data_IF_239065365649
#
_entry.id   IF_239065365649
#
_cell.length_a   1.000
_cell.length_b   1.000
_cell.length_c   1.000
_cell.angle_alpha   90.00
_cell.angle_beta   90.00
_cell.angle_gamma   90.00
#
_symmetry.space_group_name_H-M   'P 1'
#
loop_
_entity.id
_entity.type
_entity.pdbx_description
1 polymer ?
#
# COMPACT_ATOMS: atom_id res chain seq x y z
N UNK A 1 -14.50 9.57 -8.13
CA UNK A 1 -13.08 9.24 -8.23
C UNK A 1 -13.00 9.90 -9.58
N UNK A 2 -11.85 10.81 -9.68
CA UNK A 2 -11.38 11.50 -10.96
C UNK A 2 -11.12 10.43 -11.87
N UNK A 3 -10.88 10.52 -13.08
CA UNK A 3 -10.48 9.64 -13.92
C UNK A 3 -9.03 9.73 -14.08
N UNK A 4 -8.35 8.79 -14.57
CA UNK A 4 -7.13 8.48 -14.36
C UNK A 4 -6.80 10.21 -15.40
N UNK A 5 -5.41 11.26 -14.82
CA UNK A 5 -4.96 12.43 -15.44
C UNK A 5 -4.45 11.91 -17.00
N UNK A 6 -5.05 12.69 -18.50
CA UNK A 6 -4.37 12.27 -20.05
C UNK A 6 -3.06 13.29 -19.79
N UNK A 7 -2.97 14.23 -19.30
CA UNK A 7 -1.89 15.36 -19.34
C UNK A 7 -0.26 15.26 -18.99
N UNK A 8 0.22 14.15 -18.12
CA UNK A 8 1.74 14.01 -18.34
C UNK A 8 1.99 13.01 -17.72
N UNK A 9 2.94 12.33 -17.56
CA UNK A 9 3.69 11.43 -16.95
C UNK A 9 4.02 11.41 -15.51
N UNK A 10 4.08 12.83 -14.92
CA UNK A 10 3.77 13.55 -13.61
C UNK A 10 2.72 13.38 -12.62
N UNK A 11 1.55 13.77 -13.46
CA UNK A 11 0.01 13.46 -12.85
C UNK A 11 0.13 12.07 -12.83
N UNK A 12 0.44 11.50 -13.77
CA UNK A 12 0.04 9.87 -13.81
C UNK A 12 0.63 9.29 -12.61
N UNK A 13 1.90 9.56 -12.31
CA UNK A 13 2.32 8.73 -11.64
C UNK A 13 2.14 9.14 -10.05
N UNK A 14 1.53 10.60 -9.98
CA UNK A 14 1.06 10.96 -8.75
C UNK A 14 -0.37 10.55 -8.58
N UNK A 15 -1.14 10.36 -9.46
CA UNK A 15 -2.44 9.59 -9.68
C UNK A 15 -2.25 8.51 -9.07
N UNK A 16 -1.62 7.54 -9.47
CA UNK A 16 -1.20 6.08 -9.20
C UNK A 16 -0.75 5.92 -7.56
N UNK A 17 -0.05 6.84 -7.09
CA UNK A 17 0.99 6.96 -6.31
C UNK A 17 0.08 7.17 -5.00
N UNK A 18 -0.90 8.47 -5.29
CA UNK A 18 -1.84 8.30 -3.84
C UNK A 18 -2.93 7.43 -4.06
N UNK A 19 -3.33 6.67 -5.19
CA UNK A 19 -4.64 5.64 -4.85
C UNK A 19 -3.84 4.31 -4.45
N UNK A 20 -2.53 3.79 -4.94
CA UNK A 20 -1.97 2.79 -4.21
C UNK A 20 -2.12 3.10 -2.52
N UNK A 21 -1.74 4.30 -2.21
CA UNK A 21 -1.57 4.15 -0.84
C UNK A 21 -3.10 3.99 -0.24
N UNK A 22 -3.64 5.16 -1.12
CA UNK A 22 -4.85 5.28 -0.23
C UNK A 22 -5.71 3.03 -0.30
N UNK A 23 -5.34 2.22 -1.18
CA UNK A 23 -5.52 1.09 -0.98
C UNK A 23 -5.18 0.35 0.11
N UNK A 24 -3.78 0.63 -0.31
CA UNK A 24 -2.85 0.38 0.84
C UNK A 24 -3.59 0.40 2.77
N UNK A 25 -3.74 1.52 2.99
CA UNK A 25 -4.05 1.71 3.95
C UNK A 25 -5.21 1.13 4.16
N UNK A 26 -6.50 0.79 4.15
CA UNK A 26 -7.02 -0.26 3.58
C UNK A 26 -6.89 -1.00 3.61
N UNK A 27 -5.86 -1.78 2.73
CA UNK A 27 -5.24 -3.29 3.03
C UNK A 27 -5.11 -3.41 4.21
N UNK A 28 -3.84 -2.38 4.89
CA UNK A 28 -3.63 -2.65 6.57
C UNK A 28 -4.77 -2.68 7.17
N UNK A 29 -5.68 -1.58 7.27
CA UNK A 29 -7.04 -1.90 8.34
C UNK A 29 -7.59 -3.47 8.51
N UNK A 30 -7.48 -3.89 7.15
CA UNK A 30 -8.20 -5.33 7.04
C UNK A 30 -7.29 -6.45 7.36
N UNK A 31 -5.86 -6.06 7.70
CA UNK A 31 -5.18 -7.20 7.65
C UNK A 31 -5.34 -6.72 8.91
N UNK A 32 -4.96 -5.94 9.89
CA UNK A 32 -5.73 -5.94 11.41
C UNK A 32 -6.39 -6.59 11.86
N UNK A 33 -7.65 -6.83 10.90
CA UNK A 33 -8.57 -7.55 11.28
C UNK A 33 -8.49 -8.67 11.27
N UNK A 34 -7.99 -8.92 10.14
CA UNK A 34 -8.05 -10.64 9.74
C UNK A 34 -6.69 -11.25 10.99
N UNK A 35 -5.56 -10.48 11.74
CA UNK A 35 -4.84 -10.95 12.94
C UNK A 35 -5.70 -11.16 13.44
N UNK A 36 -6.21 -9.83 14.20
CA UNK A 36 -6.97 -10.14 15.35
C UNK A 36 -7.96 -11.24 15.59
N UNK A 37 -8.48 -12.08 14.13
CA UNK A 37 -8.94 -13.46 14.06
C UNK A 37 -8.11 -14.35 14.05
N UNK A 38 -6.96 -14.03 14.01
CA UNK A 38 -6.34 -15.31 13.31
C UNK A 38 -6.34 -16.24 12.16
N UNK A 39 -7.38 -15.16 11.35
CA UNK A 39 -7.51 -15.66 9.98
C UNK A 39 -6.49 -15.28 9.04
N UNK A 40 -5.27 -16.22 9.24
CA UNK A 40 -3.84 -16.83 8.28
C UNK A 40 -4.37 -16.44 6.93
N UNK A 41 -5.10 -16.83 6.31
CA UNK A 41 -5.21 -16.76 4.54
C UNK A 41 -5.98 -15.75 4.50
N UNK A 42 -7.06 -15.20 4.89
CA UNK A 42 -7.19 -13.28 4.99
C UNK A 42 -6.24 -12.58 5.07
N UNK A 43 -4.93 -12.30 5.68
CA UNK A 43 -4.49 -12.40 5.87
C UNK A 43 -2.84 -12.08 5.27
N UNK A 44 -2.70 -12.95 4.21
CA UNK A 44 -2.06 -14.13 3.26
C UNK A 44 -2.23 -13.00 1.95
N UNK A 45 -3.65 -13.06 1.62
CA UNK A 45 -4.40 -12.54 0.68
C UNK A 45 -4.32 -10.78 0.89
N UNK A 46 -4.54 -9.97 1.76
CA UNK A 46 -4.00 -8.90 2.37
C UNK A 46 -2.69 -8.28 1.96
N UNK A 47 -1.56 -9.34 1.89
CA UNK A 47 -0.50 -8.80 1.46
C UNK A 47 -0.05 -9.58 0.09
N UNK A 48 -0.74 -9.57 -0.26
CA UNK A 48 -1.15 -10.09 -2.28
C UNK A 48 -1.18 -8.64 -2.75
N UNK A 49 -2.47 -8.74 -1.96
CA UNK A 49 -2.91 -7.21 -2.28
C UNK A 49 -2.08 -6.42 -1.92
N UNK A 50 -1.65 -5.99 -1.08
CA UNK A 50 -0.75 -4.93 -0.87
C UNK A 50 0.36 -5.21 -1.51
N UNK A 51 0.78 -6.16 -1.97
CA UNK A 51 2.33 -6.24 -2.61
C UNK A 51 1.79 -5.81 -4.17
N UNK A 52 0.73 -6.59 -4.30
CA UNK A 52 0.12 -5.49 -5.91
C UNK A 52 -0.08 -3.90 -5.72
N UNK A 53 -0.58 -3.49 -4.82
CA UNK A 53 -0.67 -1.45 -4.38
C UNK A 53 0.69 -1.21 -4.21
N UNK A 54 1.92 -1.85 -4.09
CA UNK A 54 3.06 -1.30 -4.73
C UNK A 54 3.83 -1.09 -5.37
N UNK A 55 3.39 -1.89 -5.93
CA UNK A 55 3.66 -2.10 -7.80
C UNK A 55 2.97 -1.46 -8.26
N UNK A 56 1.64 -1.25 -8.53
CA UNK A 56 0.74 0.12 -8.58
C UNK A 56 1.46 1.45 -8.42
N UNK A 57 1.40 1.70 -7.27
CA UNK A 57 1.54 2.82 -6.93
C UNK A 57 3.30 3.25 -7.08
N UNK A 58 4.31 1.98 -7.34
CA UNK A 58 5.43 2.28 -7.51
C UNK A 58 5.61 2.53 -8.82
N UNK A 59 5.39 2.19 -9.48
CA UNK A 59 4.97 1.72 -11.69
C UNK A 59 5.60 3.09 -12.31
N UNK A 60 5.83 4.41 -11.56
CA UNK A 60 6.91 5.33 -12.06
C UNK A 60 7.89 5.01 -12.58
N UNK A 61 8.63 6.10 -13.28
CA UNK A 61 10.32 5.93 -13.81
C UNK A 61 11.09 6.24 -12.73
N UNK A 62 12.38 5.92 -12.39
CA UNK A 62 12.37 6.44 -11.18
C UNK A 62 13.26 7.70 -11.56
N UNK A 63 13.18 8.59 -12.19
CA UNK A 63 13.37 10.16 -13.11
C UNK A 63 11.96 10.96 -12.23
N UNK A 64 11.00 10.23 -13.07
CA UNK A 64 9.68 10.76 -12.49
C UNK A 64 9.55 10.80 -10.65
N UNK A 65 9.80 9.29 -10.11
CA UNK A 65 9.91 9.44 -8.50
C UNK A 65 10.97 10.79 -8.31
N UNK A 66 12.13 10.51 -8.71
CA UNK A 66 12.90 11.57 -7.67
C UNK A 66 12.89 12.74 -8.38
N UNK A 67 12.13 13.46 -9.36
CA UNK A 67 11.90 15.01 -9.63
C UNK A 67 10.18 15.55 -9.33
N UNK A 68 9.59 14.18 -8.79
CA UNK A 68 8.54 14.47 -8.96
C UNK A 68 7.83 14.03 -7.28
N UNK A 69 7.95 12.97 -7.51
CA UNK A 69 6.99 11.96 -6.07
C UNK A 69 7.80 12.38 -4.86
N UNK A 70 9.22 11.97 -4.71
CA UNK A 70 10.49 12.47 -3.39
C UNK A 70 10.47 13.65 -3.25
N UNK A 71 10.45 15.02 -4.19
CA UNK A 71 10.13 16.33 -3.70
C UNK A 71 9.09 16.29 -2.78
N UNK A 72 7.97 16.21 -3.05
CA UNK A 72 6.75 16.53 -3.10
C UNK A 72 6.54 15.55 -1.32
N UNK A 73 7.28 14.71 -1.12
CA UNK A 73 7.15 14.03 0.07
C UNK A 73 8.08 15.02 1.08
N UNK A 74 9.51 15.29 0.74
CA UNK A 74 10.63 16.44 1.36
C UNK A 74 10.26 17.40 1.70
N UNK A 75 9.42 17.73 0.70
CA UNK A 75 8.63 19.59 0.97
C UNK A 75 7.60 19.38 2.08
N UNK A 76 6.90 18.20 2.64
CA UNK A 76 6.74 17.58 3.99
C UNK A 76 6.90 17.81 5.10
N UNK A 77 8.10 16.75 4.44
CA UNK A 77 8.77 16.51 6.25
C UNK A 77 10.19 15.96 5.00
N UNK A 78 11.82 16.22 5.87
CA UNK A 78 12.65 15.71 5.19
C UNK A 78 13.01 14.17 5.05
N UNK A 79 12.61 13.73 6.75
CA UNK A 79 12.29 12.38 6.89
C UNK A 79 10.94 11.19 6.43
N UNK A 80 10.04 12.25 5.76
CA UNK A 80 8.96 11.58 5.79
C UNK A 80 8.67 9.79 5.13
N UNK A 81 8.24 8.99 5.85
CA UNK A 81 7.80 7.70 5.75
C UNK A 81 6.75 7.13 5.85
N UNK A 82 6.06 6.10 4.53
CA UNK A 82 5.14 5.00 5.05
C UNK A 82 5.01 4.72 6.34
N UNK A 83 6.18 4.06 6.77
CA UNK A 83 6.63 3.66 8.60
C UNK A 83 5.76 4.31 9.35
N UNK A 84 5.55 5.76 8.96
CA UNK A 84 4.86 6.46 9.78
C UNK A 84 3.30 6.30 9.89
N UNK A 85 2.68 5.72 8.81
CA UNK A 85 1.60 5.27 8.73
C UNK A 85 0.69 4.63 10.12
N UNK A 86 -0.38 5.06 10.98
CA UNK A 86 -0.93 4.36 11.83
C UNK A 86 -1.16 2.90 11.19
N UNK A 87 -1.56 2.57 10.34
CA UNK A 87 -2.63 1.35 10.44
C UNK A 87 -0.98 0.62 10.31
N UNK A 88 -0.15 0.73 9.20
CA UNK A 88 1.16 -0.24 9.21
C UNK A 88 1.53 -0.36 10.04
N UNK A 89 1.95 0.98 11.36
CA UNK A 89 2.43 0.66 12.86
C UNK A 89 1.52 -0.35 13.38
N UNK A 90 0.62 -0.65 13.54
CA UNK A 90 -0.53 -1.47 14.25
C UNK A 90 -0.48 -2.49 13.90
N UNK A 91 0.24 -3.12 12.52
CA UNK A 91 -0.06 -4.14 11.93
C UNK A 91 1.35 -5.26 11.87
N UNK A 92 2.07 -3.98 12.44
CA UNK A 92 4.06 -4.44 12.84
C UNK A 92 3.92 -4.61 13.78
N UNK A 93 2.83 -4.10 15.00
CA UNK A 93 2.88 -4.54 16.14
C UNK A 93 2.06 -6.07 16.39
N UNK A 94 1.21 -6.03 16.08
CA UNK A 94 0.38 -7.17 15.59
C UNK A 94 1.77 -8.67 15.38
N UNK A 95 1.98 -8.40 14.12
CA UNK A 95 2.71 -9.05 13.70
C UNK A 95 3.91 -9.22 14.38
N UNK A 96 4.30 -8.25 15.35
CA UNK A 96 6.01 -9.19 16.33
C UNK A 96 5.70 -9.70 17.69
N UNK A 97 3.82 -9.90 17.94
CA UNK A 97 3.46 -10.67 18.50
C UNK A 97 2.91 -12.02 18.32
N UNK A 98 2.42 -12.14 16.94
CA UNK A 98 2.50 -13.20 15.75
C UNK A 98 3.48 -13.86 15.46
N UNK A 99 4.00 -15.29 15.33
CA UNK A 99 5.42 -15.58 14.78
C UNK A 99 4.23 -16.55 13.58
N UNK A 100 4.28 -16.54 12.08
CA UNK A 100 3.50 -17.45 11.66
C UNK A 100 4.29 -18.50 11.16
N UNK A 101 3.63 -19.56 11.49
CA UNK A 101 4.48 -20.93 11.06
C UNK A 101 5.39 -21.14 9.62
N UNK A 102 6.36 -21.75 10.12
CA UNK A 102 7.05 -22.06 8.66
C UNK A 102 6.73 -22.35 7.65
N UNK A 103 6.62 -21.99 6.57
CA UNK A 103 5.97 -22.41 5.14
C UNK A 103 4.67 -22.30 5.17
N UNK A 104 3.83 -21.66 6.15
CA UNK A 104 2.33 -20.96 5.83
C UNK A 104 2.08 -20.17 4.77
N UNK A 105 0.86 -20.09 4.26
CA UNK A 105 0.55 -19.05 3.79
C UNK A 105 1.65 -17.65 3.87
N UNK A 106 0.72 -17.28 4.96
CA UNK A 106 0.87 -16.02 5.94
C UNK A 106 2.35 -15.80 5.34
N UNK A 107 3.13 -16.72 6.02
CA UNK A 107 4.53 -16.56 6.36
C UNK A 107 5.44 -16.39 4.89
N UNK A 108 5.00 -16.57 3.46
CA UNK A 108 5.85 -17.05 2.07
C UNK A 108 4.95 -15.57 1.83
N UNK A 109 3.47 -14.92 1.94
CA UNK A 109 3.26 -13.42 1.61
C UNK A 109 3.71 -12.38 2.44
N UNK A 110 4.07 -12.85 3.95
CA UNK A 110 5.23 -11.55 4.35
C UNK A 110 6.39 -11.36 3.77
N UNK A 111 7.13 -12.72 3.38
CA UNK A 111 8.71 -12.87 2.71
C UNK A 111 8.56 -11.73 0.96
N UNK A 112 7.38 -12.62 0.44
CA UNK A 112 6.94 -11.64 -0.66
C UNK A 112 6.31 -10.50 -0.80
N UNK A 113 6.03 -9.80 0.01
CA UNK A 113 5.36 -8.01 0.49
C UNK A 113 7.06 -7.62 0.63
N UNK A 114 7.48 -8.33 1.30
CA UNK A 114 9.51 -7.72 1.23
C UNK A 114 10.28 -7.46 0.49
N UNK A 115 10.24 -8.61 -0.63
CA UNK A 115 10.78 -8.64 -1.66
C UNK A 115 10.17 -7.83 -2.79
N UNK A 116 9.13 -7.64 -2.80
CA UNK A 116 8.36 -6.64 -3.91
C UNK A 116 8.99 -4.97 -3.26
N UNK A 117 8.64 -4.92 -2.33
CA UNK A 117 8.91 -3.50 -1.31
C UNK A 117 10.40 -3.14 -1.60
N UNK A 118 11.31 -4.35 -1.48
CA UNK A 118 12.53 -3.77 -2.03
C UNK A 118 12.55 -3.91 -3.21
N UNK A 119 12.18 -4.60 -3.89
CA UNK A 119 12.66 -4.59 -5.31
C UNK A 119 12.05 -3.04 -5.89
N UNK A 120 11.07 -2.35 -5.45
CA UNK A 120 10.45 -1.06 -5.75
C UNK A 120 11.08 -0.24 -5.06
N UNK A 121 11.53 -0.21 -3.94
CA UNK A 121 12.55 0.56 -3.65
C UNK A 121 13.96 0.62 -4.35
N UNK A 122 14.37 -0.30 -4.53
CA UNK A 122 15.38 -0.39 -5.33
C UNK A 122 15.75 0.26 -6.82
N UNK A 123 14.68 -0.18 -7.27
CA UNK A 123 14.55 0.43 -8.70
C UNK A 123 13.93 2.19 -8.83
N UNK A 124 13.13 2.57 -7.50
CA UNK A 124 12.92 4.21 -7.64
C UNK A 124 13.84 4.74 -7.26
N UNK A 125 14.74 4.40 -5.98
CA UNK A 125 15.96 4.75 -5.38
C UNK A 125 17.22 3.97 -5.46
N UNK A 126 17.74 4.01 -6.79
CA UNK A 126 18.85 2.87 -7.18
C UNK A 126 20.47 3.63 -6.48
N UNK A 127 20.70 4.45 -5.97
CA UNK A 127 21.21 5.26 -5.25
C UNK A 127 20.98 6.34 -4.21
N UNK A 128 21.17 5.61 -3.18
CA UNK A 128 20.63 6.67 -2.19
C UNK A 128 20.05 5.56 -0.42
N UNK A 129 19.36 5.94 0.47
CA UNK A 129 18.50 5.35 1.40
C UNK A 129 16.97 6.04 1.19
N UNK A 130 16.21 5.41 2.13
CA UNK A 130 15.29 6.01 2.25
C UNK A 130 15.04 7.90 2.74
N UNK A 131 14.45 8.44 2.88
CA UNK A 131 14.44 9.76 2.98
C UNK A 131 14.77 9.74 4.95
N UNK A 132 13.31 8.97 5.75
CA UNK A 132 13.74 8.71 6.82
C UNK A 132 15.63 8.00 7.57
N UNK A 133 15.91 7.32 6.32
CA UNK A 133 17.80 6.85 6.73
C UNK A 133 18.17 7.96 6.31
N UNK A 134 17.87 8.73 5.08
CA UNK A 134 18.83 10.25 4.80
C UNK A 134 18.66 11.32 5.89
N UNK A 135 17.59 10.96 6.38
CA UNK A 135 17.65 12.38 7.85
C UNK A 135 18.06 11.76 9.14
N UNK A 136 18.49 10.04 8.97
CA UNK A 136 19.35 9.77 10.40
C UNK A 136 18.41 9.15 11.55
N UNK A 137 17.17 8.99 11.03
CA UNK A 137 16.10 8.59 11.54
C UNK A 137 16.38 6.65 11.61
N UNK A 138 16.11 6.08 12.98
CA UNK A 138 15.71 5.07 12.94
C UNK A 138 14.84 4.47 12.81
N UNK A 139 14.26 3.61 11.81
CA UNK A 139 13.18 2.27 11.24
C UNK A 139 12.53 1.95 12.35
N UNK A 140 13.38 1.58 13.55
CA UNK A 140 12.49 1.07 14.56
C UNK A 140 11.45 1.90 14.90
N UNK A 141 12.23 3.23 15.24
CA UNK A 141 12.24 4.34 16.36
C UNK A 141 9.84 4.28 16.13
N UNK A 142 9.54 4.94 16.76
CA UNK A 142 8.02 4.88 17.00
C UNK A 142 8.11 5.87 16.54
N UNK A 143 6.79 7.03 15.42
CA UNK A 143 6.61 7.92 15.02
C UNK A 143 5.96 8.64 15.97
N UNK A 144 6.26 10.03 16.22
CA UNK A 144 5.37 11.07 17.01
C UNK A 144 3.79 11.00 16.65
N UNK A 145 3.00 12.02 16.91
CA UNK A 145 1.26 12.29 16.47
C UNK A 145 2.40 13.11 15.58
N UNK A 146 2.32 13.77 15.20
CA UNK A 146 2.99 14.84 14.25
C UNK A 146 3.24 14.52 12.51
N UNK A 147 4.20 13.38 13.16
CA UNK A 147 4.35 12.49 12.02
C UNK A 147 3.45 11.50 11.63
N UNK A 148 2.82 11.01 12.27
CA UNK A 148 1.76 10.42 11.29
C UNK A 148 0.68 11.05 11.13
N UNK A 149 0.09 12.39 11.40
CA UNK A 149 -0.65 13.40 10.68
C UNK A 149 0.00 14.06 9.67
N UNK A 150 1.10 14.14 9.27
CA UNK A 150 2.06 14.59 8.05
C UNK A 150 1.69 13.53 6.94
N UNK A 151 1.45 12.12 7.34
CA UNK A 151 0.89 10.99 6.47
C UNK A 151 -0.33 11.02 5.85
N UNK A 152 -1.28 11.14 7.00
CA UNK A 152 -2.60 11.22 6.83
C UNK A 152 -2.99 12.54 5.84
N UNK A 153 -2.64 13.73 6.28
CA UNK A 153 -2.53 14.78 5.19
C UNK A 153 -2.15 14.67 4.05
N UNK A 154 -0.83 14.39 3.93
CA UNK A 154 -0.13 14.13 2.72
C UNK A 154 -1.22 12.89 1.50
N UNK A 155 -1.62 12.03 2.20
CA UNK A 155 -2.56 11.35 1.42
C UNK A 155 -3.83 11.68 1.52
N UNK A 156 -3.98 12.50 1.99
CA UNK A 156 -5.37 12.77 2.31
C UNK A 156 -6.54 11.96 2.68
N UNK A 157 -6.18 11.79 3.71
CA UNK A 157 -6.95 10.67 4.98
C UNK A 157 -7.63 11.43 5.98
N UNK A 158 -9.14 11.28 5.82
CA UNK A 158 -9.84 11.50 6.63
C UNK A 158 -9.87 10.72 7.84
N UNK A 159 -9.76 10.43 9.12
CA UNK A 159 -9.79 9.52 9.96
C UNK A 159 -11.14 9.68 11.09
N UNK A 160 -11.99 10.84 10.44
CA UNK A 160 -13.39 10.78 10.95
C UNK A 160 -14.31 9.91 11.34
N UNK A 161 -14.83 9.42 12.29
CA UNK A 161 -15.71 7.91 11.80
C UNK A 161 -16.73 8.05 10.81
N UNK A 162 -16.83 6.69 9.88
CA UNK A 162 -17.91 6.29 9.33
C UNK A 162 -18.68 5.42 9.66
N UNK A 163 -19.65 5.45 8.94
CA UNK A 163 -20.55 3.96 8.72
C UNK A 163 -20.17 2.56 7.67
N UNK A 164 -20.16 1.88 8.25
CA UNK A 164 -19.98 0.53 7.47
C UNK A 164 -20.29 0.46 6.24
N UNK A 165 -21.23 1.28 5.67
CA UNK A 165 -21.99 1.49 4.43
C UNK A 165 -21.15 2.50 3.58
N UNK A 166 -20.72 3.28 4.11
CA UNK A 166 -19.76 4.87 3.41
C UNK A 166 -18.63 4.17 3.25
N UNK A 167 -18.07 3.56 4.17
CA UNK A 167 -16.70 2.73 3.84
C UNK A 167 -16.69 2.28 2.99
N UNK A 168 -17.19 0.96 3.02
CA UNK A 168 -17.22 -0.13 1.86
C UNK A 168 -17.75 0.95 0.46
N UNK A 169 -18.71 1.79 0.09
CA UNK A 169 -18.93 2.36 -0.92
C UNK A 169 -17.64 3.45 -1.70
N UNK A 170 -17.30 3.56 -0.31
CA UNK A 170 -16.00 4.57 -0.72
C UNK A 170 -14.95 3.56 -1.42
N UNK A 171 -14.32 2.47 -0.60
CA UNK A 171 -13.39 1.76 -1.17
C UNK A 171 -13.57 1.14 -2.46
N UNK A 172 -14.90 0.81 -2.93
CA UNK A 172 -15.41 0.23 -4.18
C UNK A 172 -14.86 1.49 -5.14
N UNK A 173 -15.28 2.35 -4.61
CA UNK A 173 -15.06 3.44 -5.34
C UNK A 173 -13.44 4.22 -5.99
N UNK A 174 -12.87 3.67 -4.91
CA UNK A 174 -11.35 3.69 -4.99
C UNK A 174 -10.65 2.00 -6.14
N UNK A 175 -11.29 1.06 -5.51
CA UNK A 175 -10.15 0.01 -6.06
C UNK A 175 -10.86 -0.14 -7.76
N UNK A 176 -12.15 0.06 -8.05
CA UNK A 176 -12.60 -0.05 -9.02
C UNK A 176 -11.75 1.32 -10.14
N UNK A 177 -11.04 2.27 -9.44
CA UNK A 177 -10.31 3.12 -10.25
C UNK A 177 -8.82 2.73 -10.30
N UNK A 178 -8.26 2.24 -9.66
CA UNK A 178 -7.07 2.03 -9.61
C UNK A 178 -7.37 0.36 -10.41
N UNK A 179 -8.03 -0.35 -10.26
CA UNK A 179 -8.84 -1.83 -11.04
C UNK A 179 -8.52 -1.03 -12.60
N UNK A 180 -9.63 -0.28 -13.12
CA UNK A 180 -10.08 0.65 -14.16
C UNK A 180 -8.33 1.07 -15.02
N UNK A 181 -8.04 1.63 -14.18
CA UNK A 181 -6.96 2.17 -14.91
C UNK A 181 -5.55 1.62 -14.70
N UNK A 182 -5.05 -0.03 -13.88
CA UNK A 182 -4.68 -0.96 -14.15
C UNK A 182 -4.68 -1.30 -15.73
N UNK A 183 -5.91 -1.64 -16.22
CA UNK A 183 -6.30 -2.69 -16.97
C UNK A 183 -6.49 -1.61 -18.43
N UNK A 184 -6.48 -0.71 -18.55
CA UNK A 184 -6.24 0.87 -19.48
C UNK A 184 -4.86 1.02 -19.94
N UNK A 185 -4.59 1.08 -18.39
CA UNK A 185 -2.46 1.08 -18.49
C UNK A 185 -2.28 0.56 -17.72
N UNK A 186 -1.74 -0.97 -18.51
CA UNK A 186 -1.02 -1.82 -17.14
C UNK A 186 0.13 -1.65 -16.91
N UNK A 187 0.89 -1.92 -16.04
CA UNK A 187 2.07 -2.06 -15.41
C UNK A 187 2.96 -2.80 -16.30
N UNK A 188 3.82 -2.04 -16.68
CA UNK A 188 4.97 -2.71 -17.61
C UNK A 188 6.25 -2.75 -17.44
N UNK A 189 6.27 -2.36 -15.93
CA UNK A 189 7.56 -2.18 -15.38
C UNK A 189 8.88 -3.56 -14.83
N UNK A 190 9.78 -3.60 -15.84
CA UNK A 190 10.12 -5.31 -15.50
C UNK A 190 11.81 -4.77 -14.46
N UNK A 191 11.23 -5.71 -13.75
CA UNK A 191 12.19 -6.18 -12.44
C UNK A 191 13.26 -7.20 -12.82
N UNK A 192 14.52 -7.52 -11.96
CA UNK A 192 15.15 -8.27 -11.61
C UNK A 192 14.89 -9.64 -11.30
N UNK A 193 13.43 -9.66 -10.32
CA UNK A 193 12.75 -10.61 -9.60
C UNK A 193 12.40 -10.86 -10.68
N UNK A 194 12.17 -12.12 -11.44
CA UNK A 194 10.94 -12.76 -12.48
C UNK A 194 9.59 -12.57 -11.48
N UNK A 195 9.84 -13.23 -10.28
CA UNK A 195 8.72 -14.04 -9.83
C UNK A 195 8.07 -12.52 -9.63
N UNK A 196 8.28 -11.46 -9.28
CA UNK A 196 7.76 -10.05 -9.40
C UNK A 196 6.98 -9.74 -10.85
N UNK A 197 8.13 -10.16 -11.85
CA UNK A 197 7.09 -9.77 -12.91
C UNK A 197 5.97 -10.39 -13.20
N UNK A 198 6.00 -12.05 -13.00
CA UNK A 198 5.08 -13.21 -13.08
C UNK A 198 3.92 -12.48 -12.21
N UNK A 199 4.19 -12.05 -10.59
CA UNK A 199 3.10 -11.82 -10.18
C UNK A 199 2.37 -10.48 -10.53
N UNK A 200 2.81 -9.13 -11.44
CA UNK A 200 2.44 -7.77 -11.65
C UNK A 200 1.55 -8.13 -13.01
N UNK A 201 1.15 -9.39 -13.33
CA UNK A 201 0.30 -9.89 -14.79
C UNK A 201 -1.70 -9.97 -14.12
N UNK A 202 -1.50 -10.33 -12.97
CA UNK A 202 -2.60 -10.35 -11.96
C UNK A 202 -2.83 -9.26 -11.09
N UNK A 203 -2.02 -8.20 -11.47
CA UNK A 203 -2.40 -7.07 -10.42
C UNK A 203 -3.97 -6.58 -10.36
N UNK A 204 -4.83 -6.86 -11.17
CA UNK A 204 -6.27 -5.95 -10.69
C UNK A 204 -7.02 -7.14 -10.11
N UNK A 205 -6.29 -8.71 -10.23
CA UNK A 205 -6.77 -9.65 -9.17
C UNK A 205 -6.47 -9.65 -7.65
N UNK A 206 -5.08 -9.41 -7.46
CA UNK A 206 -5.12 -9.16 -6.55
C UNK A 206 -5.50 -7.86 -5.69
N UNK A 207 -5.89 -6.59 -6.23
CA UNK A 207 -5.93 -5.54 -5.86
C UNK A 207 -7.69 -5.60 -5.32
N UNK A 208 -8.03 -6.31 -5.88
CA UNK A 208 -10.14 -6.69 -6.48
C UNK A 208 -10.10 -7.32 -4.95
N UNK A 209 -9.53 -7.92 -4.59
CA UNK A 209 -9.26 -8.64 -3.46
C UNK A 209 -9.74 -8.49 -2.01
N UNK A 210 -9.03 -6.45 -1.76
CA UNK A 210 -9.69 -5.85 -1.07
C UNK A 210 -11.05 -5.60 -0.68
N UNK A 211 -11.96 -5.81 -1.78
CA UNK A 211 -12.88 -5.06 -2.04
C UNK A 211 -13.90 -6.43 -1.30
N UNK A 212 -13.53 -7.56 -1.94
CA UNK A 212 -14.38 -8.67 -1.29
C UNK A 212 -14.25 -9.01 0.04
N UNK A 213 -12.99 -9.26 0.41
CA UNK A 213 -12.60 -9.32 1.95
C UNK A 213 -13.39 -8.01 2.90
N UNK A 214 -13.28 -7.29 2.69
CA UNK A 214 -14.44 -5.95 2.69
C UNK A 214 -15.33 -6.17 2.95
N UNK A 215 -16.28 -6.43 1.97
CA UNK A 215 -17.60 -7.25 2.10
C UNK A 215 -17.98 -8.02 2.76
N UNK A 216 -17.12 -9.05 3.19
CA UNK A 216 -17.59 -10.22 3.33
C UNK A 216 -17.26 -9.95 5.22
N UNK A 217 -15.92 -9.50 5.59
CA UNK A 217 -15.89 -9.29 6.92
C UNK A 217 -16.61 -8.46 7.43
N UNK A 218 -17.15 -7.18 6.74
CA UNK A 218 -17.83 -5.78 7.22
C UNK A 218 -19.63 -5.82 7.01
N UNK A 219 -19.55 -6.36 5.56
CA UNK A 219 -21.35 -6.33 5.92
C UNK A 219 -21.84 -7.55 6.06
N UNK A 220 -21.27 -9.09 6.42
CA UNK A 220 -21.83 -10.07 6.95
C UNK A 220 -21.70 -10.24 8.47
N UNK A 221 -20.62 -9.15 8.89
CA UNK A 221 -20.90 -9.36 10.51
C UNK A 221 -21.93 -8.24 11.04
N UNK A 222 -22.41 -7.35 9.87
CA UNK A 222 -23.76 -6.51 10.55
C UNK A 222 -25.13 -7.75 10.75
N UNK A 223 -24.78 -8.49 10.11
CA UNK A 223 -26.18 -9.32 10.27
C UNK A 223 -25.95 -10.47 11.08
N UNK A 224 -24.77 -10.97 11.89
CA UNK A 224 -24.48 -11.58 12.51
C UNK A 224 -25.09 -11.31 14.23
#
# INVERSE_FOLDING_TARGET
MPPPPSGSEAEFAWYRWILGHHGSFVAWRLLSSALDRRDTDEAAALFDAYSALLLYAGSCTPAVYATVIRPRMMARHPAMSGTWARDYRHITAQLSEFVPESGSTLKEALKFNRLVHMTVAHRLVPIGKSLLRDAGHDVHEAPTEEEQEIVDDFFLMDRAPNCVAGFVAALRARISAIIADARLNPVTEIYDRQVVNRFQEDLPEHISRVVSIAEATLLEGVNA
#
